data_IF_450333858897
#
_entry.id   IF_450333858897
#
_cell.length_a   1.000
_cell.length_b   1.000
_cell.length_c   1.000
_cell.angle_alpha   90.00
_cell.angle_beta   90.00
_cell.angle_gamma   90.00
#
_symmetry.space_group_name_H-M   'P 1'
#
loop_
_entity.id
_entity.type
_entity.pdbx_description
1 polymer ?
#
# COMPACT_ATOMS: atom_id res chain seq x y z
N UNK A 1 -8.59 -10.24 -5.04
CA UNK A 1 -7.88 -9.28 -5.13
C UNK A 1 -6.08 -9.82 -5.11
N UNK A 2 -5.20 -9.86 -4.84
CA UNK A 2 -4.40 -10.28 -4.46
C UNK A 2 -4.19 -10.93 -3.04
N UNK A 3 -3.44 -11.91 -2.62
CA UNK A 3 -3.30 -12.43 -1.26
C UNK A 3 -2.43 -12.20 -0.42
N UNK A 4 -2.68 -11.59 0.26
CA UNK A 4 -1.84 -10.61 1.22
C UNK A 4 -0.78 -11.29 2.39
N UNK A 5 -1.99 -12.80 2.46
CA UNK A 5 -1.25 -13.33 3.48
C UNK A 5 0.17 -14.15 2.73
N UNK A 6 0.26 -14.42 1.90
CA UNK A 6 1.30 -14.80 0.90
C UNK A 6 2.94 -14.33 1.78
N UNK A 7 2.47 -12.81 2.03
CA UNK A 7 3.81 -11.91 2.11
C UNK A 7 3.45 -11.42 3.63
N UNK A 8 2.40 -11.67 4.66
CA UNK A 8 2.66 -11.69 6.24
C UNK A 8 3.51 -11.98 6.74
N UNK A 9 4.36 -12.68 6.61
CA UNK A 9 6.01 -13.37 7.12
C UNK A 9 6.92 -11.99 7.01
N UNK A 10 6.61 -11.64 6.13
CA UNK A 10 8.07 -10.46 5.97
C UNK A 10 8.22 -9.36 6.78
N UNK A 11 7.58 -8.46 7.43
CA UNK A 11 7.29 -7.68 8.41
C UNK A 11 8.29 -8.39 9.84
N UNK A 12 8.53 -9.94 9.76
CA UNK A 12 9.37 -10.46 10.92
C UNK A 12 11.03 -10.71 10.49
N UNK A 13 11.02 -10.23 8.89
CA UNK A 13 12.43 -10.52 8.67
C UNK A 13 14.04 -9.36 8.87
N UNK A 14 13.77 -8.85 9.91
CA UNK A 14 14.77 -7.88 10.35
C UNK A 14 14.86 -6.61 9.49
N UNK A 15 14.57 -7.03 8.40
CA UNK A 15 14.80 -5.50 7.61
C UNK A 15 13.74 -4.83 7.27
N UNK A 16 13.68 -3.49 6.57
CA UNK A 16 12.87 -2.61 6.47
C UNK A 16 12.40 -2.96 5.14
N UNK A 17 10.69 -3.28 4.36
CA UNK A 17 10.21 -3.91 3.63
C UNK A 17 9.36 -2.60 3.12
N UNK A 18 9.66 -2.79 1.83
CA UNK A 18 8.25 -1.52 1.09
C UNK A 18 7.40 -2.60 0.17
N UNK A 19 6.05 -2.78 0.22
CA UNK A 19 4.90 -3.13 -0.29
C UNK A 19 4.52 -2.29 -1.98
N UNK A 20 4.84 -3.15 -3.00
CA UNK A 20 4.14 -2.41 -4.00
C UNK A 20 3.58 -3.54 -5.00
N UNK A 21 2.78 -2.48 -6.20
CA UNK A 21 2.28 -3.63 -7.17
C UNK A 21 0.81 -3.59 -7.28
N UNK A 22 0.49 -3.21 -7.70
CA UNK A 22 -1.32 -2.97 -7.78
C UNK A 22 -2.10 -2.89 -7.06
N UNK A 23 -1.19 -1.65 -5.77
CA UNK A 23 -1.66 -0.68 -4.77
C UNK A 23 -2.39 0.19 -5.32
N UNK A 24 -3.73 0.52 -4.59
CA UNK A 24 -4.79 1.92 -5.17
C UNK A 24 -5.27 1.94 -3.92
N UNK A 25 -6.12 3.49 -3.58
CA UNK A 25 -6.93 3.87 -2.66
C UNK A 25 -7.66 2.66 -2.45
N UNK A 26 -8.27 1.57 -3.04
CA UNK A 26 -9.26 1.19 -2.49
C UNK A 26 -8.89 -0.32 -1.56
N UNK A 27 -7.40 -0.32 -1.82
CA UNK A 27 -6.99 -1.70 -1.25
C UNK A 27 -6.09 -1.54 -0.45
N UNK A 28 -4.84 -0.39 -0.06
CA UNK A 28 -3.67 0.28 0.45
C UNK A 28 -3.82 -0.06 2.18
N UNK A 29 -4.72 0.03 2.51
CA UNK A 29 -4.99 0.13 3.76
C UNK A 29 -5.39 -1.43 4.25
N UNK A 30 -5.39 -2.41 3.32
CA UNK A 30 -5.86 -3.80 3.53
C UNK A 30 -4.29 -4.33 3.76
N UNK A 31 -3.57 -3.83 2.33
CA UNK A 31 -2.34 -3.97 2.68
C UNK A 31 -1.57 -4.02 3.66
N UNK A 32 -1.44 -2.71 4.05
CA UNK A 32 -0.91 -2.04 4.80
C UNK A 32 -0.75 -3.61 6.44
N UNK A 33 -2.64 -3.95 6.64
CA UNK A 33 -2.64 -4.37 7.69
C UNK A 33 -2.36 -5.54 7.36
N UNK A 34 -2.43 -6.30 6.82
CA UNK A 34 -1.91 -7.78 6.40
C UNK A 34 -0.23 -8.09 6.17
N UNK A 35 0.24 -7.18 6.14
CA UNK A 35 1.97 -6.89 5.68
C UNK A 35 2.75 -6.32 6.33
N UNK A 36 2.29 -5.44 7.66
CA UNK A 36 3.05 -4.29 8.36
C UNK A 36 3.95 -4.26 8.13
N UNK A 37 4.34 -3.40 6.66
CA UNK A 37 5.55 -3.07 5.88
C UNK A 37 5.93 -1.36 6.47
N UNK A 38 7.76 -1.27 6.27
CA UNK A 38 8.09 -0.23 6.69
C UNK A 38 7.27 1.01 5.95
N UNK A 39 6.87 0.51 4.28
CA UNK A 39 5.99 1.41 3.81
C UNK A 39 5.34 0.68 2.16
N UNK A 40 4.88 1.70 1.78
CA UNK A 40 3.92 1.38 0.66
C UNK A 40 4.52 1.76 -0.61
N UNK A 41 4.68 1.67 -1.76
CA UNK A 41 5.31 2.20 -3.33
C UNK A 41 4.32 2.28 -4.33
N UNK A 42 3.53 3.07 -5.11
CA UNK A 42 2.60 3.15 -5.72
C UNK A 42 2.64 3.58 -7.24
N UNK A 43 2.83 2.65 -8.36
CA UNK A 43 2.54 3.86 -9.35
C UNK A 43 1.33 3.88 -10.40
N UNK A 44 0.62 3.19 -11.39
CA UNK A 44 -0.48 2.96 -11.61
C UNK A 44 -1.68 2.86 -11.31
N UNK A 45 -1.80 2.70 -10.14
CA UNK A 45 -3.03 2.67 -8.87
C UNK A 45 -3.47 4.42 -8.61
N UNK A 46 -2.99 5.22 -8.97
CA UNK A 46 -3.05 6.54 -8.81
C UNK A 46 -2.54 7.32 -10.19
N UNK A 47 -2.69 6.79 -11.26
CA UNK A 47 -2.94 7.51 -12.47
C UNK A 47 -4.44 7.32 -13.18
N UNK A 48 -4.59 8.66 -13.53
CA UNK A 48 -5.90 8.60 -14.88
C UNK A 48 -5.64 7.96 -16.21
N UNK A 49 -4.32 8.10 -16.49
CA UNK A 49 -3.77 7.50 -17.60
C UNK A 49 -2.41 7.06 -17.74
N UNK A 50 -1.97 6.18 -18.13
CA UNK A 50 -0.37 5.94 -18.21
C UNK A 50 0.90 7.52 -18.24
N UNK A 51 1.03 6.74 -16.77
CA UNK A 51 2.17 8.11 -16.55
C UNK A 51 1.37 9.63 -16.03
N UNK A 52 0.60 9.78 -16.10
CA UNK A 52 -0.26 10.90 -15.86
C UNK A 52 -1.49 10.17 -14.21
N UNK A 53 -0.55 11.34 -12.89
CA UNK A 53 -0.96 11.18 -12.04
C UNK A 53 -2.31 11.84 -11.90
N UNK A 54 -3.28 11.36 -11.25
CA UNK A 54 -4.83 11.91 -10.51
C UNK A 54 -4.35 12.58 -8.98
N UNK A 55 -4.52 13.41 -8.95
CA UNK A 55 -3.89 13.85 -7.69
C UNK A 55 -4.84 14.12 -6.42
N UNK A 56 -6.37 13.54 -6.99
CA UNK A 56 -7.37 13.01 -6.05
C UNK A 56 -7.25 11.76 -5.69
N UNK A 57 -6.74 10.95 -6.68
CA UNK A 57 -5.99 9.64 -6.45
C UNK A 57 -4.96 9.60 -5.63
N UNK A 58 -3.90 10.45 -5.94
CA UNK A 58 -2.86 10.34 -4.92
C UNK A 58 -3.72 10.87 -3.15
N UNK A 59 -3.84 11.85 -3.16
CA UNK A 59 -4.64 12.07 -1.57
C UNK A 59 -5.14 10.93 -0.97
N UNK A 60 -6.19 10.51 -1.73
CA UNK A 60 -6.87 9.28 -1.40
C UNK A 60 -6.09 7.81 -1.07
N UNK A 61 -5.14 7.87 -1.73
CA UNK A 61 -3.98 6.75 -1.32
C UNK A 61 -2.94 6.92 -0.07
N UNK A 62 -2.77 8.12 -0.16
CA UNK A 62 -2.05 8.53 1.28
C UNK A 62 -2.84 8.68 2.25
N UNK A 63 -4.12 8.89 2.32
CA UNK A 63 -4.85 8.78 3.19
C UNK A 63 -5.13 7.95 3.92
N UNK A 64 -5.73 6.60 2.69
CA UNK A 64 -6.00 5.55 3.25
C UNK A 64 -4.89 4.29 3.48
N UNK A 65 -3.48 4.46 3.41
CA UNK A 65 -2.01 4.12 3.61
C UNK A 65 -1.82 4.35 4.95
N UNK A 66 -2.18 5.61 5.70
CA UNK A 66 -2.10 6.42 6.99
C UNK A 66 -2.88 6.25 7.66
N UNK A 67 -4.01 5.57 7.27
CA UNK A 67 -5.87 5.25 8.04
C UNK A 67 -5.63 4.05 9.26
N UNK A 68 -4.40 3.48 9.26
CA UNK A 68 -4.02 2.28 9.96
C UNK A 68 -2.78 2.61 11.23
N UNK A 69 -3.30 2.54 12.19
CA UNK A 69 -2.32 3.02 13.63
C UNK A 69 -2.18 1.25 13.39
N UNK A 70 -0.67 1.01 13.25
CA UNK A 70 0.17 -0.54 13.62
C UNK A 70 0.43 -0.49 14.82
N UNK A 71 -0.12 0.32 15.86
CA UNK A 71 1.11 0.75 17.41
C UNK A 71 -0.17 0.38 18.63
N UNK A 72 -1.37 0.38 18.62
CA UNK A 72 -1.69 -0.01 19.36
C UNK A 72 -2.19 -1.41 19.21
#
# INVERSE_FOLDING_TARGET
GFDWSLVAGLSGCGVPVLVAGGLKPSNVAEAVRATRPYGVDVASGVESAPGIKDMDAVRAFVRAAKSINLWE
#
